data_IF_593820146183
#
_entry.id   IF_593820146183
#
_cell.length_a   1.000
_cell.length_b   1.000
_cell.length_c   1.000
_cell.angle_alpha   90.00
_cell.angle_beta   90.00
_cell.angle_gamma   90.00
#
_symmetry.space_group_name_H-M   'P 1'
#
loop_
_entity.id
_entity.type
_entity.pdbx_description
1 polymer ?
#
# COMPACT_ATOMS: atom_id res chain seq x y z
N UNK A 1 -9.00 -16.81 17.96
CA UNK A 1 -9.93 -17.32 17.13
C UNK A 1 -9.68 -16.99 15.56
N UNK A 2 -8.69 -17.51 14.97
CA UNK A 2 -8.83 -17.54 13.33
C UNK A 2 -10.21 -17.37 12.63
N UNK A 3 -10.48 -16.59 11.88
CA UNK A 3 -11.58 -16.66 11.27
C UNK A 3 -11.37 -17.55 10.00
N UNK A 4 -12.32 -18.67 9.98
CA UNK A 4 -12.15 -19.46 8.83
C UNK A 4 -12.41 -19.00 7.66
N UNK A 5 -11.52 -18.93 6.92
CA UNK A 5 -11.90 -18.09 5.38
C UNK A 5 -13.18 -18.57 4.17
N UNK A 6 -13.82 -19.30 4.76
CA UNK A 6 -15.00 -20.04 4.21
C UNK A 6 -15.20 -19.22 2.86
N UNK A 7 -14.67 -19.80 1.76
CA UNK A 7 -15.25 -18.53 0.37
C UNK A 7 -14.32 -17.37 0.16
N UNK A 8 -13.00 -17.55 0.67
CA UNK A 8 -11.97 -16.25 0.03
C UNK A 8 -11.60 -16.57 -1.84
N UNK A 9 -12.52 -15.52 -2.26
CA UNK A 9 -11.98 -14.93 -3.51
C UNK A 9 -10.40 -15.28 -3.64
N UNK A 10 -10.27 -16.23 -4.99
CA UNK A 10 -8.49 -15.35 -5.23
C UNK A 10 -8.27 -14.03 -5.66
N UNK A 11 -7.42 -13.08 -4.82
CA UNK A 11 -6.55 -11.80 -6.20
C UNK A 11 -6.68 -11.92 -7.36
N UNK A 12 -7.35 -11.00 -8.34
CA UNK A 12 -6.60 -10.96 -9.38
C UNK A 12 -5.02 -10.90 -9.29
N UNK A 13 -4.78 -9.31 -8.48
CA UNK A 13 -3.86 -8.78 -8.50
C UNK A 13 -2.81 -8.99 -7.49
N UNK A 14 -2.44 -10.26 -7.04
CA UNK A 14 -2.20 -10.82 -5.94
C UNK A 14 -0.37 -9.79 -5.61
N UNK A 15 -0.11 -8.95 -6.34
CA UNK A 15 1.05 -7.95 -6.54
C UNK A 15 0.71 -6.70 -6.04
N UNK A 16 -0.34 -6.31 -5.80
CA UNK A 16 -0.73 -4.82 -5.79
C UNK A 16 -0.27 -4.07 -4.51
N UNK A 17 -0.25 -3.02 -4.56
CA UNK A 17 -0.53 -1.51 -4.06
C UNK A 17 -1.28 -0.66 -3.91
N UNK A 18 -1.73 -0.25 -3.03
CA UNK A 18 -2.75 0.85 -3.30
C UNK A 18 -2.13 2.56 -2.23
N UNK A 19 -2.08 3.63 -2.83
CA UNK A 19 -1.80 4.64 -2.03
C UNK A 19 -2.98 5.73 -2.36
N UNK A 20 -2.80 6.34 -1.22
CA UNK A 20 -4.55 7.47 -0.88
C UNK A 20 -2.86 8.79 -1.02
N UNK A 21 -3.51 9.63 -1.78
CA UNK A 21 -2.23 11.32 -2.21
C UNK A 21 -2.82 12.05 -1.36
N UNK A 22 -2.28 12.37 -0.08
CA UNK A 22 -3.00 13.65 0.58
C UNK A 22 -1.94 14.51 0.15
N UNK A 23 -1.97 15.89 0.44
CA UNK A 23 -1.02 17.02 0.77
C UNK A 23 -0.33 17.05 1.53
N UNK A 24 -0.68 16.90 3.24
CA UNK A 24 0.71 16.27 4.03
C UNK A 24 0.97 14.98 4.03
N UNK A 25 0.49 13.92 3.57
CA UNK A 25 0.83 12.53 4.23
C UNK A 25 0.22 11.86 3.00
N UNK A 26 0.73 10.91 2.51
CA UNK A 26 0.35 10.00 1.95
C UNK A 26 0.38 8.49 2.76
N UNK A 27 -0.84 7.99 2.33
CA UNK A 27 -1.02 6.60 2.82
C UNK A 27 -1.11 5.75 1.91
N UNK A 28 -0.01 4.35 2.52
CA UNK A 28 0.10 3.36 1.39
C UNK A 28 -0.32 2.02 1.96
N UNK A 29 -0.82 0.97 1.36
CA UNK A 29 -1.06 -0.46 1.95
C UNK A 29 -0.43 -1.46 0.62
N UNK A 30 0.47 -2.62 1.55
CA UNK A 30 0.62 -3.98 0.68
C UNK A 30 -0.70 -5.24 0.77
N UNK A 31 -0.11 -6.17 0.56
CA UNK A 31 -0.75 -7.22 0.91
C UNK A 31 -0.76 -7.63 2.20
N UNK A 32 -1.59 -7.94 3.53
CA UNK A 32 -1.03 -8.45 4.70
C UNK A 32 0.10 -9.34 4.90
N UNK A 33 0.32 -10.59 4.18
CA UNK A 33 1.56 -11.46 4.00
C UNK A 33 2.70 -10.55 4.07
N UNK A 34 3.24 -9.58 3.42
CA UNK A 34 4.62 -8.62 2.37
C UNK A 34 4.85 -8.18 3.70
N UNK A 35 4.55 -7.47 4.53
CA UNK A 35 5.33 -6.99 6.41
C UNK A 35 4.17 -6.46 6.90
N UNK A 36 4.70 -7.22 8.85
CA UNK A 36 4.25 -6.71 9.62
C UNK A 36 3.19 -5.70 9.88
N UNK A 37 3.44 -4.90 9.55
CA UNK A 37 2.93 -3.50 9.20
C UNK A 37 2.60 -3.02 8.04
N UNK A 38 1.48 -3.70 7.40
CA UNK A 38 1.08 -3.81 5.68
C UNK A 38 0.23 -2.25 5.55
N UNK A 39 0.26 -1.54 6.58
CA UNK A 39 -0.33 -0.25 6.20
C UNK A 39 0.93 0.94 7.10
N UNK A 40 1.07 1.78 5.66
CA UNK A 40 1.86 2.47 6.72
C UNK A 40 1.70 4.44 5.97
N UNK A 41 2.23 5.18 6.89
CA UNK A 41 2.15 6.54 6.68
C UNK A 41 3.67 6.97 5.78
N UNK A 42 3.68 8.01 4.72
CA UNK A 42 5.14 8.44 4.67
C UNK A 42 4.72 10.07 4.06
N UNK A 43 5.45 11.25 4.84
CA UNK A 43 5.49 12.20 4.72
C UNK A 43 5.49 12.41 2.38
N UNK A 44 5.68 13.91 2.14
CA UNK A 44 4.94 14.35 1.24
C UNK A 44 6.36 14.84 0.06
N UNK A 45 7.71 14.74 1.32
CA UNK A 45 8.60 14.87 1.04
C UNK A 45 9.54 14.11 0.05
N UNK A 46 10.81 14.55 -0.60
CA UNK A 46 11.15 13.62 -1.79
C UNK A 46 11.90 12.31 -1.18
N UNK A 47 12.59 12.69 0.34
CA UNK A 47 13.08 11.54 0.81
C UNK A 47 11.88 10.32 1.19
N UNK A 48 11.06 10.57 2.01
CA UNK A 48 9.96 9.60 2.21
C UNK A 48 9.51 9.32 0.99
N UNK A 49 8.88 10.32 -0.36
CA UNK A 49 8.84 9.24 -1.51
C UNK A 49 9.75 8.13 -2.02
N UNK A 50 10.96 8.31 -1.88
CA UNK A 50 11.53 7.36 -2.29
C UNK A 50 11.82 6.35 -1.12
N UNK A 51 11.85 6.08 0.33
CA UNK A 51 11.38 4.93 1.19
C UNK A 51 9.82 4.12 1.14
N UNK A 52 8.82 5.30 0.45
CA UNK A 52 7.83 4.61 0.12
C UNK A 52 7.81 3.86 -1.02
N UNK A 53 8.96 4.08 -2.57
CA UNK A 53 8.92 3.13 -3.55
C UNK A 53 10.09 1.98 -3.31
N UNK A 54 10.84 2.16 -2.23
CA UNK A 54 11.55 0.85 -1.52
C UNK A 54 10.39 0.11 -0.89
N UNK A 55 10.34 0.79 0.15
CA UNK A 55 8.82 0.01 0.57
C UNK A 55 8.48 -0.86 -0.48
N UNK A 56 7.31 -0.35 -1.06
CA UNK A 56 6.75 -1.41 -2.26
C UNK A 56 7.53 -2.60 -2.99
N UNK A 57 8.68 -1.73 -3.17
CA UNK A 57 9.75 -3.08 -3.98
C UNK A 57 9.88 -4.02 -3.15
N UNK A 58 10.21 -3.78 -1.46
CA UNK A 58 11.04 -4.91 -0.79
C UNK A 58 9.38 -5.71 -0.30
N UNK A 59 8.56 -4.95 -0.82
CA UNK A 59 7.14 -5.47 -0.36
C UNK A 59 6.63 -6.78 -1.44
N UNK A 60 7.09 -6.64 -3.10
CA UNK A 60 7.28 -7.75 -3.95
C UNK A 60 6.16 -6.93 -4.55
N UNK A 61 5.64 -5.83 -4.84
CA UNK A 61 4.49 -5.18 -5.31
C UNK A 61 4.56 -4.72 -6.57
N UNK A 62 4.34 -5.43 -7.39
CA UNK A 62 4.24 -4.94 -8.76
C UNK A 62 3.40 -3.56 -9.36
N UNK A 63 1.94 -3.61 -9.11
CA UNK A 63 1.15 -1.88 -9.61
C UNK A 63 0.47 -1.71 -8.43
N UNK A 64 0.41 -0.49 -8.38
CA UNK A 64 0.07 0.24 -7.62
C UNK A 64 -1.17 1.13 -8.24
N UNK A 65 -2.48 1.05 -7.19
CA UNK A 65 -3.61 1.59 -7.33
C UNK A 65 -3.48 3.10 -6.54
N UNK A 66 -3.78 4.32 -7.61
CA UNK A 66 -3.28 5.50 -6.96
C UNK A 66 -5.08 6.12 -6.65
N UNK A 67 -5.15 6.71 -5.55
CA UNK A 67 -6.10 7.80 -5.43
C UNK A 67 -5.62 9.52 -5.14
N UNK A 68 -6.00 10.13 -5.42
CA UNK A 68 -5.33 11.26 -5.46
C UNK A 68 -6.39 12.32 -5.11
N UNK A 69 -6.89 13.10 -4.25
CA UNK A 69 -7.43 13.62 -3.36
C UNK A 69 -6.78 14.61 -4.20
N UNK A 70 -6.96 15.80 -5.02
CA UNK A 70 -6.68 17.15 -5.73
C UNK A 70 -6.51 17.96 -4.83
N UNK A 71 -5.92 19.16 -4.26
CA UNK A 71 -6.33 20.41 -3.57
C UNK A 71 -7.01 21.25 -4.37
N UNK A 72 -8.56 21.28 -3.80
CA UNK A 72 -9.25 22.55 -3.82
C UNK A 72 -8.84 23.47 -3.55
#
# INVERSE_FOLDING_TARGET
MARSKTGALAPIHADAGTIDIGATLHMAAVPPDRDPDPVRAFATFTGDLHRLAEWFTRCGVRTVAMESTGVS
#
